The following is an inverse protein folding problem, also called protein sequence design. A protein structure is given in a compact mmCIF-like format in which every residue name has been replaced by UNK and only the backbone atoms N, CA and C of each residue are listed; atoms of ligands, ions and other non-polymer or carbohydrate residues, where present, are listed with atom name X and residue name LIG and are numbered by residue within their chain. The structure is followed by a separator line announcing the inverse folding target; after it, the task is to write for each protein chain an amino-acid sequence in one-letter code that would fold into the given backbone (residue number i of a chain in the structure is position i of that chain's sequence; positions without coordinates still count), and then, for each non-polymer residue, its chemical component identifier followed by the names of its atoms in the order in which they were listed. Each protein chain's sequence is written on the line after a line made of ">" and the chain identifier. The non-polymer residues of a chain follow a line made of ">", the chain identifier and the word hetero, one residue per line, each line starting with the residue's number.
data_IF_875867932507
#
_entry.id   IF_875867932507
#
_cell.length_a   1.000
_cell.length_b   1.000
_cell.length_c   1.000
_cell.angle_alpha   90.00
_cell.angle_beta   90.00
_cell.angle_gamma   90.00
#
_symmetry.space_group_name_H-M   'P 1'
#
loop_
_entity.id
_entity.type
_entity.pdbx_description
1 polymer ?
#
# COMPACT_ATOMS: atom_id res chain seq x y z
N UNK A 1 21.43 -14.17 -13.83
CA UNK A 1 20.65 -13.02 -13.39
C UNK A 1 19.65 -12.50 -13.79
N UNK A 2 18.37 -12.64 -12.81
CA UNK A 2 17.11 -11.73 -13.20
C UNK A 2 17.19 -10.98 -13.57
N UNK A 3 16.57 -10.64 -14.46
CA UNK A 3 16.07 -8.77 -15.15
C UNK A 3 14.58 -8.86 -14.27
N UNK A 4 15.25 -7.27 -13.19
CA UNK A 4 13.86 -6.78 -12.40
C UNK A 4 13.53 -5.31 -13.35
N UNK A 5 12.35 -5.89 -13.98
CA UNK A 5 11.38 -4.94 -14.47
C UNK A 5 10.53 -4.04 -13.86
N UNK A 6 10.82 -2.65 -13.63
CA UNK A 6 9.40 -1.95 -12.70
C UNK A 6 8.95 -1.27 -13.47
N UNK A 7 7.23 -1.62 -13.27
CA UNK A 7 6.23 -0.69 -13.66
C UNK A 7 5.09 -0.23 -12.55
N UNK A 8 4.48 0.66 -13.63
CA UNK A 8 3.55 1.89 -12.56
C UNK A 8 2.38 0.88 -12.44
N UNK A 9 2.25 1.23 -11.13
CA UNK A 9 0.48 0.52 -10.87
C UNK A 9 -0.41 1.05 -11.36
N UNK A 10 -1.35 0.20 -11.44
CA UNK A 10 -3.33 1.13 -11.96
C UNK A 10 -3.50 1.88 -10.49
N UNK A 11 -3.92 3.13 -10.34
CA UNK A 11 -3.76 4.44 -9.78
C UNK A 11 -4.68 3.85 -8.93
N UNK A 12 -5.73 3.01 -8.96
CA UNK A 12 -7.04 2.76 -7.57
C UNK A 12 -7.08 1.62 -6.89
N UNK A 13 -5.80 2.26 -5.69
CA UNK A 13 -5.77 0.75 -5.15
C UNK A 13 -6.78 -0.17 -4.18
N UNK A 14 -8.14 0.48 -4.27
CA UNK A 14 -9.27 -0.47 -3.93
C UNK A 14 -9.81 -0.96 -5.12
N UNK A 15 -9.57 -1.34 -6.00
CA UNK A 15 -9.67 -2.02 -6.88
C UNK A 15 -9.00 -3.11 -7.30
N UNK A 16 -8.93 -4.23 -6.64
CA UNK A 16 -8.48 -5.74 -6.67
C UNK A 16 -8.30 -6.22 -7.54
N UNK A 17 -9.32 -6.81 -7.84
CA UNK A 17 -9.53 -7.59 -9.16
C UNK A 17 -8.81 -6.73 -10.30
N UNK A 18 -8.89 -5.29 -10.63
CA UNK A 18 -7.94 -4.54 -11.48
C UNK A 18 -6.34 -5.10 -11.43
N UNK A 19 -6.06 -5.34 -10.21
CA UNK A 19 -4.30 -5.62 -9.57
C UNK A 19 -4.26 -6.91 -10.08
N UNK A 20 -5.36 -7.71 -9.64
CA UNK A 20 -4.78 -9.02 -10.10
C UNK A 20 -5.10 -9.31 -11.67
N UNK A 21 -5.68 -9.06 -12.34
CA UNK A 21 -5.74 -8.79 -13.65
C UNK A 21 -4.81 -8.12 -14.81
N UNK A 22 -4.01 -7.16 -14.12
CA UNK A 22 -2.87 -6.48 -14.25
C UNK A 22 -1.86 -7.46 -13.89
N UNK A 23 -1.49 -8.09 -13.01
CA UNK A 23 -0.75 -9.16 -12.81
C UNK A 23 -0.66 -10.35 -13.89
N UNK A 24 -1.87 -11.01 -13.64
CA UNK A 24 -2.18 -12.00 -14.75
C UNK A 24 -1.50 -11.64 -16.21
N UNK A 25 -2.18 -10.19 -16.20
CA UNK A 25 -1.73 -9.98 -18.04
C UNK A 25 -0.26 -9.58 -18.00
N UNK A 26 0.83 -9.14 -16.71
CA UNK A 26 1.97 -9.08 -16.95
C UNK A 26 2.86 -10.63 -16.76
N UNK A 27 2.18 -11.27 -16.53
CA UNK A 27 2.87 -12.94 -16.67
C UNK A 27 2.69 -13.47 -17.82
N UNK A 28 1.59 -13.01 -18.71
CA UNK A 28 1.10 -13.78 -19.89
C UNK A 28 2.42 -12.86 -20.86
N UNK A 29 2.93 -11.95 -20.56
CA UNK A 29 4.21 -11.04 -21.32
C UNK A 29 5.29 -11.20 -20.77
N UNK A 30 5.70 -12.67 -19.65
CA UNK A 30 6.74 -13.29 -18.99
C UNK A 30 7.17 -12.18 -18.23
N UNK A 31 6.62 -11.48 -17.32
CA UNK A 31 6.80 -10.10 -16.34
C UNK A 31 5.80 -11.04 -15.19
N UNK A 32 6.93 -11.74 -14.21
CA UNK A 32 6.30 -12.07 -12.74
C UNK A 32 6.56 -11.53 -12.18
N UNK A 33 5.30 -11.06 -10.78
CA UNK A 33 5.05 -10.28 -10.15
C UNK A 33 6.42 -10.42 -8.87
N UNK A 34 7.34 -9.70 -8.49
CA UNK A 34 8.16 -10.32 -7.83
C UNK A 34 7.61 -9.07 -6.39
N UNK A 35 7.71 -7.85 -6.46
CA UNK A 35 7.44 -7.10 -5.50
C UNK A 35 6.06 -6.07 -5.63
N UNK A 36 5.62 -5.85 -4.58
CA UNK A 36 4.52 -4.56 -4.98
C UNK A 36 5.02 -3.54 -3.91
N UNK A 37 4.97 -2.26 -4.62
CA UNK A 37 5.15 -1.00 -3.48
C UNK A 37 3.97 -0.34 -3.60
N UNK A 38 3.82 0.92 -3.58
CA UNK A 38 3.15 2.24 -3.28
C UNK A 38 2.35 2.59 -4.49
N UNK A 39 3.52 2.52 -5.69
CA UNK A 39 3.05 3.27 -6.99
C UNK A 39 3.67 2.85 -7.94
N UNK A 40 4.80 1.56 -7.73
CA UNK A 40 5.24 0.93 -8.87
C UNK A 40 5.42 -1.04 -8.11
N UNK A 41 4.88 -2.01 -9.00
CA UNK A 41 5.33 -3.32 -8.84
C UNK A 41 6.74 -3.82 -9.69
N UNK A 42 7.44 -4.18 -8.63
CA UNK A 42 9.05 -4.78 -9.67
C UNK A 42 8.22 -6.46 -10.37
N UNK A 43 8.44 -6.76 -10.82
CA UNK A 43 8.55 -7.78 -11.96
C UNK A 43 9.95 -8.46 -12.31
N UNK A 44 10.07 -9.78 -12.28
CA UNK A 44 10.86 -10.78 -12.73
C UNK A 44 10.84 -11.12 -14.29
N UNK A 45 11.40 -11.01 -15.10
CA UNK A 45 11.98 -11.63 -16.21
C UNK A 45 11.52 -13.13 -16.58
N UNK A 46 10.46 -13.46 -16.66
CA UNK A 46 10.17 -15.16 -17.30
C UNK A 46 9.73 -15.26 -18.53
N UNK A 47 9.44 -16.75 -18.34
CA UNK A 47 8.55 -16.90 -19.81
C UNK A 47 7.23 -16.76 -19.78
N UNK A 48 6.84 -16.35 -20.64
CA UNK A 48 5.12 -16.03 -20.57
C UNK A 48 4.55 -17.47 -19.98
N UNK A 49 3.27 -17.01 -18.92
CA UNK A 49 3.01 -18.18 -18.30
C UNK A 49 1.32 -17.54 -17.99
N UNK A 50 0.59 -18.30 -17.97
CA UNK A 50 -0.71 -18.09 -17.70
C UNK A 50 -0.97 -17.79 -16.04
N UNK A 51 -0.43 -17.16 -15.49
CA UNK A 51 -0.95 -17.13 -14.16
C UNK A 51 -2.38 -16.76 -13.24
N UNK A 52 -2.81 -17.12 -11.99
CA UNK A 52 -3.86 -16.01 -11.60
C UNK A 52 -3.08 -15.58 -10.72
N UNK A 53 -3.79 -14.63 -10.08
CA UNK A 53 -3.23 -13.76 -9.02
C UNK A 53 -4.39 -13.32 -8.02
N UNK A 54 -4.41 -13.81 -6.72
CA UNK A 54 -5.92 -13.28 -5.67
C UNK A 54 -4.73 -12.28 -4.38
N UNK A 55 -5.43 -11.64 -4.29
CA UNK A 55 -4.56 -10.21 -3.69
C UNK A 55 -5.66 -10.53 -1.98
N UNK A 56 -5.61 -10.99 -0.72
CA UNK A 56 -5.83 -10.93 0.35
C UNK A 56 -5.54 -9.62 1.46
N UNK A 57 -7.15 -9.53 1.96
CA UNK A 57 -6.54 -8.14 2.64
C UNK A 57 -6.82 -8.59 4.35
N UNK A 58 -5.97 -8.45 4.76
CA UNK A 58 -6.01 -8.49 6.62
C UNK A 58 -5.88 -7.29 7.12
N UNK A 59 -6.06 -7.57 8.42
CA UNK A 59 -6.18 -6.13 9.70
C UNK A 59 -4.80 -5.86 9.92
N UNK A 60 -4.13 -6.97 9.89
CA UNK A 60 -2.91 -6.79 9.89
C UNK A 60 -1.84 -6.53 8.87
N UNK A 61 -0.41 -5.93 9.36
CA UNK A 61 0.47 -5.85 7.90
C UNK A 61 0.81 -6.66 7.82
N UNK A 62 1.30 -8.00 8.72
CA UNK A 62 1.56 -9.02 8.24
C UNK A 62 0.92 -10.07 8.77
N UNK A 63 1.05 -11.22 7.51
CA UNK A 63 0.69 -12.81 7.48
C UNK A 63 1.09 -13.31 8.27
N UNK A 64 0.26 -14.28 8.86
CA UNK A 64 0.76 -15.31 9.74
C UNK A 64 1.89 -16.57 8.90
N UNK A 65 2.87 -17.46 9.37
CA UNK A 65 3.74 -18.41 8.29
C UNK A 65 2.65 -19.25 8.49
N UNK A 66 1.05 -19.66 9.66
CA UNK A 66 0.48 -20.67 9.62
C UNK A 66 -0.95 -20.45 8.23
N UNK A 67 -1.08 -19.21 8.13
CA UNK A 67 -1.49 -18.87 7.06
C UNK A 67 -1.60 -18.65 5.60
N UNK A 68 -0.62 -18.68 5.44
CA UNK A 68 0.47 -19.11 4.53
C UNK A 68 0.75 -20.48 4.01
N UNK A 69 1.27 -21.15 4.97
CA UNK A 69 0.65 -22.64 5.02
C UNK A 69 -0.30 -23.16 4.04
N UNK A 70 -1.43 -22.50 5.32
CA UNK A 70 -2.74 -23.10 4.21
C UNK A 70 -3.20 -22.49 3.19
N UNK A 71 -2.37 -21.14 2.55
CA UNK A 71 -2.97 -21.16 0.97
C UNK A 71 -2.05 -21.79 0.35
N UNK A 72 -0.78 -22.42 0.49
CA UNK A 72 0.18 -23.16 -0.60
C UNK A 72 -0.23 -24.58 -0.87
N UNK A 73 -1.21 -25.05 0.37
CA UNK A 73 -1.76 -26.61 1.01
C UNK A 73 -2.85 -26.08 -0.31
N UNK A 74 -3.57 -25.31 -0.57
CA UNK A 74 -5.12 -24.66 -1.77
C UNK A 74 -4.08 -24.52 -3.14
N UNK A 75 -2.93 -24.67 -3.31
CA UNK A 75 -2.34 -24.58 -4.44
C UNK A 75 -1.69 -22.70 -4.66
N UNK A 76 -1.74 -22.04 -3.60
CA UNK A 76 -1.69 -20.95 -4.08
C UNK A 76 0.05 -19.92 -3.18
N UNK A 77 1.34 -19.68 -3.82
CA UNK A 77 2.20 -19.55 -3.83
C UNK A 77 1.83 -17.89 -3.47
N UNK A 78 2.50 -18.12 -1.69
CA UNK A 78 2.90 -16.50 -1.41
C UNK A 78 3.94 -15.89 -2.49
N UNK A 79 3.68 -14.84 -3.05
CA UNK A 79 4.40 -13.97 -3.78
C UNK A 79 4.95 -12.50 -3.03
N UNK A 80 4.39 -11.85 -2.33
CA UNK A 80 4.47 -10.27 -1.47
C UNK A 80 3.16 -9.94 -0.88
N UNK A 81 3.91 -9.05 0.09
CA UNK A 81 3.17 -8.23 0.58
C UNK A 81 3.36 -6.57 0.51
N UNK A 82 2.18 -5.67 0.61
CA UNK A 82 2.31 -4.28 0.58
C UNK A 82 1.48 -3.99 1.66
N UNK A 83 1.97 -3.54 2.60
CA UNK A 83 0.76 -2.87 3.89
C UNK A 83 0.00 -4.04 4.41
N UNK A 84 -1.77 -3.29 4.01
CA UNK A 84 -2.31 -5.01 4.35
C UNK A 84 -2.74 -5.81 3.13
N UNK A 85 -1.96 -6.17 2.19
CA UNK A 85 -2.32 -6.51 0.99
C UNK A 85 -1.51 -7.66 0.64
N UNK A 86 -1.75 -8.51 0.73
CA UNK A 86 -1.32 -9.97 0.19
C UNK A 86 -1.30 -10.25 -0.72
N UNK A 87 -0.04 -10.76 -1.39
CA UNK A 87 -0.51 -11.34 -2.97
C UNK A 87 -0.01 -12.63 -3.03
N UNK A 88 -1.12 -13.59 -3.50
CA UNK A 88 -0.69 -14.72 -3.57
C UNK A 88 -0.44 -14.91 -5.79
N UNK A 89 -0.34 -16.27 -5.96
CA UNK A 89 0.09 -16.16 -7.46
C UNK A 89 -0.25 -17.79 -7.62
N UNK A 90 -1.03 -18.27 -8.79
CA UNK A 90 -1.12 -19.98 -9.09
C UNK A 90 -0.92 -20.30 -10.54
N UNK A 91 -0.27 -20.75 -11.23
CA UNK A 91 -0.51 -21.19 -12.19
C UNK A 91 -1.95 -21.93 -12.74
N UNK A 92 -2.59 -21.52 -13.49
CA UNK A 92 -3.76 -22.08 -14.34
C UNK A 92 -3.92 -23.73 -14.26
N UNK A 93 -2.46 -24.04 -14.70
CA UNK A 93 -2.69 -25.15 -14.75
C UNK A 93 -3.09 -26.38 -13.26
N UNK A 94 -2.42 -25.41 -12.08
CA UNK A 94 -2.64 -26.17 -10.86
C UNK A 94 -3.94 -26.56 -10.73
N UNK A 95 -5.00 -25.52 -10.83
CA UNK A 95 -6.40 -25.99 -10.82
C UNK A 95 -6.45 -25.34 -9.03
N UNK A 96 -5.77 -24.20 -8.27
CA UNK A 96 -6.13 -24.25 -7.17
C UNK A 96 -7.37 -23.84 -6.79
N UNK A 97 -7.79 -23.97 -4.94
CA UNK A 97 -8.99 -24.18 -4.97
C UNK A 97 -9.33 -22.43 -4.74
N UNK A 98 -10.54 -22.25 -5.39
CA UNK A 98 -11.12 -21.37 -5.41
C UNK A 98 -10.64 -20.80 -3.60
N UNK A 99 -10.22 -19.56 -3.44
CA UNK A 99 -10.06 -19.01 -1.97
C UNK A 99 -11.25 -18.29 -1.51
N UNK A 100 -12.31 -18.80 -0.57
CA UNK A 100 -13.46 -18.35 -0.74
C UNK A 100 -13.34 -17.30 0.34
N UNK A 101 -12.48 -16.16 -0.15
CA UNK A 101 -12.69 -14.76 0.84
C UNK A 101 -14.00 -13.94 0.05
N UNK A 102 -14.69 -14.39 1.35
CA UNK A 102 -16.07 -14.13 0.99
C UNK A 102 -15.86 -12.55 1.05
N UNK A 103 -16.24 -12.21 -0.44
CA UNK A 103 -16.45 -10.63 -0.94
C UNK A 103 -17.23 -9.28 -0.10
N UNK A 104 -17.99 -9.71 0.74
CA UNK A 104 -18.49 -9.22 2.05
C UNK A 104 -17.56 -9.41 3.22
N UNK A 105 -16.49 -10.01 3.04
CA UNK A 105 -15.76 -9.62 4.33
C UNK A 105 -15.00 -8.43 3.83
N UNK A 106 -14.27 -8.95 2.69
CA UNK A 106 -13.01 -8.47 1.87
C UNK A 106 -13.42 -6.93 1.66
N UNK A 107 -14.80 -6.42 1.59
CA UNK A 107 -15.23 -5.44 1.30
C UNK A 107 -15.58 -4.70 2.70
N UNK A 108 -16.14 -5.40 3.45
CA UNK A 108 -15.62 -4.72 5.37
C UNK A 108 -14.63 -4.57 5.96
N UNK A 109 -13.64 -5.39 5.21
CA UNK A 109 -12.33 -5.18 6.12
C UNK A 109 -11.59 -3.88 5.06
N UNK A 110 -11.23 -3.42 4.32
CA UNK A 110 -11.34 -2.73 3.13
C UNK A 110 -11.74 -1.37 4.09
N UNK A 111 -13.38 -1.53 4.07
CA UNK A 111 -14.05 -0.18 4.72
C UNK A 111 -13.53 0.04 6.12
N UNK A 112 -13.03 -0.95 6.78
CA UNK A 112 -12.74 -0.82 8.40
C UNK A 112 -11.30 0.20 7.99
N UNK A 113 -10.98 -0.14 7.30
CA UNK A 113 -9.13 0.09 6.65
C UNK A 113 -9.39 1.60 6.30
N UNK A 114 -10.33 1.93 5.38
CA UNK A 114 -10.46 3.42 4.52
C UNK A 114 -11.00 4.37 6.02
N UNK A 115 -11.78 3.99 6.88
CA UNK A 115 -12.40 4.72 7.72
C UNK A 115 -10.80 5.10 9.03
N UNK A 116 -9.98 4.19 8.89
CA UNK A 116 -9.05 4.41 10.06
C UNK A 116 -8.27 5.08 9.49
N UNK A 117 -7.98 4.87 8.07
CA UNK A 117 -7.12 6.10 6.94
C UNK A 117 -7.64 7.35 7.42
N UNK A 118 -9.00 8.01 7.26
CA UNK A 118 -9.62 8.71 7.08
C UNK A 118 -9.37 9.47 8.69
N UNK A 119 -9.98 8.89 9.79
CA UNK A 119 -9.80 9.27 11.26
C UNK A 119 -8.43 9.63 11.15
N UNK A 120 -7.25 9.35 10.85
CA UNK A 120 -5.97 9.66 11.11
C UNK A 120 -5.64 10.73 10.40
N UNK A 121 -6.08 10.96 9.15
CA UNK A 121 -5.89 12.18 8.62
C UNK A 121 -6.26 13.18 8.99
N UNK A 122 -7.89 13.34 9.60
CA UNK A 122 -8.01 14.51 10.16
C UNK A 122 -7.67 14.41 11.87
N UNK A 123 -6.87 13.68 12.76
CA UNK A 123 -6.29 13.89 13.95
C UNK A 123 -5.18 14.51 13.42
N UNK A 124 -4.34 14.16 12.41
CA UNK A 124 -2.91 14.53 12.11
C UNK A 124 -2.93 15.67 11.48
N UNK A 125 -4.26 16.50 10.06
CA UNK A 125 -5.16 18.18 10.06
C UNK A 125 -5.09 18.53 11.22
N UNK A 126 -5.68 18.39 12.34
CA UNK A 126 -6.77 18.48 13.22
C UNK A 126 -4.98 19.45 14.27
N UNK A 127 -3.98 18.41 14.29
CA UNK A 127 -2.73 18.63 15.22
C UNK A 127 -1.94 19.64 14.35
N UNK A 128 -1.78 19.51 13.11
CA UNK A 128 -0.82 20.56 12.23
C UNK A 128 -1.53 22.13 12.35
N UNK A 129 -2.66 22.37 12.55
CA UNK A 129 -3.40 23.22 12.33
C UNK A 129 -3.19 23.72 13.83
N UNK A 130 -3.38 23.45 15.28
CA UNK A 130 -3.14 23.70 16.11
C UNK A 130 -1.71 24.06 16.44
N UNK A 131 -0.77 23.38 15.40
CA UNK A 131 0.86 23.63 15.80
C UNK A 131 0.80 24.94 15.29
N UNK A 132 0.44 24.99 13.75
CA UNK A 132 0.63 26.68 13.40
C UNK A 132 0.10 27.29 14.17
N UNK A 133 -1.13 27.35 14.83
CA UNK A 133 -1.93 28.25 15.64
C UNK A 133 -0.86 28.78 16.85
N UNK A 134 -0.04 27.66 17.31
CA UNK A 134 0.79 27.78 18.81
C UNK A 134 2.01 28.64 18.14
N UNK A 135 2.50 28.20 16.91
CA UNK A 135 3.67 29.36 16.26
C UNK A 135 3.56 30.45 15.92
N UNK A 136 1.94 30.67 15.30
CA UNK A 136 1.64 32.02 14.88
C UNK A 136 1.10 33.22 16.27
N UNK A 137 1.18 32.14 17.25
CA UNK A 137 0.37 33.17 19.07
C UNK A 137 1.63 33.42 19.32
N UNK A 138 2.89 32.79 19.29
CA UNK A 138 4.02 33.11 19.77
C UNK A 138 4.94 34.05 18.80
N UNK A 139 4.80 33.96 17.48
CA UNK A 139 5.23 35.16 16.69
C UNK A 139 4.60 36.59 16.82
N UNK A 140 3.24 36.74 16.85
CA UNK A 140 2.53 37.87 17.07
C UNK A 140 1.72 38.05 17.99
N UNK A 141 2.02 37.16 19.56
CA UNK A 141 1.55 38.57 20.54
C UNK A 141 2.89 38.40 21.56
N UNK A 142 4.19 37.88 21.38
CA UNK A 142 5.37 38.05 21.96
C UNK A 142 6.25 39.10 21.35
N UNK A 143 5.71 39.82 20.71
CA UNK A 143 6.45 40.60 19.96
C UNK A 143 7.76 40.46 19.75
N UNK A 144 8.44 40.05 18.76
CA UNK A 144 9.26 38.64 17.99
C UNK A 144 11.05 38.98 18.42
N UNK A 145 11.27 38.92 19.04
CA UNK A 145 12.65 39.29 19.57
C UNK A 145 13.66 39.49 18.08
N UNK A 146 13.12 38.73 16.94
CA UNK A 146 13.45 39.38 15.60
C UNK A 146 13.28 40.66 15.53
N UNK A 147 12.27 41.34 15.24
CA UNK A 147 11.80 42.49 15.29
C UNK A 147 12.96 43.21 16.50
N UNK A 148 13.37 43.23 17.61
CA UNK A 148 13.92 43.98 18.47
C UNK A 148 15.19 43.67 18.14
N UNK A 149 15.67 42.77 17.72
CA UNK A 149 16.99 42.63 16.93
C UNK A 149 17.13 43.40 15.83
N UNK A 150 16.30 43.90 14.70
CA UNK A 150 16.31 44.64 13.59
C UNK A 150 16.30 45.75 13.73
N UNK A 151 15.37 46.21 14.75
CA UNK A 151 15.70 47.73 15.62
C UNK A 151 16.53 47.86 15.78
N UNK A 152 17.48 46.88 16.66
CA UNK A 152 18.82 47.56 17.24
C UNK A 152 19.67 47.75 16.22
N UNK A 153 19.83 47.41 15.21
CA UNK A 153 20.92 47.13 14.18
C UNK A 153 20.88 48.25 13.19
N UNK A 154 19.42 49.45 13.66
CA UNK A 154 18.79 50.23 12.14
C UNK A 154 19.02 51.45 12.76
N UNK A 155 19.40 51.54 14.33
CA UNK A 155 19.86 52.61 15.39
C UNK A 155 21.60 52.87 15.73
N UNK A 156 22.16 52.15 15.08
CA UNK A 156 23.73 52.16 15.33
C UNK A 156 24.14 52.99 14.26
#
# INVERSE_FOLDING_TARGET
>A
MTSIVRKLRPSNYWRIGEHESWFADMSLQGLHLHNMGTTFAHFEKGEPKKMEYRIEVTKNKSISDEQIEMYEENGWDYVTSYEYFHVFASPVERNATELHTDSAEQAYTLQQLSKRLILNAIVSAVGFIFFIGMLGSTLFLDGTPILRLVEGFIIQ
#
